data_IF_273462557358
#
_entry.id   IF_273462557358
#
_cell.length_a   1.000
_cell.length_b   1.000
_cell.length_c   1.000
_cell.angle_alpha   90.00
_cell.angle_beta   90.00
_cell.angle_gamma   90.00
#
_symmetry.space_group_name_H-M   'P 1'
#
loop_
_entity.id
_entity.type
_entity.pdbx_description
1 polymer ?
#
# COMPACT_ATOMS: atom_id res chain seq x y z
N UNK A 1 10.96 -4.48 19.14
CA UNK A 1 10.37 -5.89 18.64
C UNK A 1 8.61 -5.60 18.58
N UNK A 2 7.68 -5.39 19.75
CA UNK A 2 6.13 -4.96 19.80
C UNK A 2 5.90 -4.05 18.39
N UNK A 3 6.46 -2.90 18.11
CA UNK A 3 6.38 -2.16 17.46
C UNK A 3 6.72 -2.01 15.73
N UNK A 4 7.34 -2.98 15.65
CA UNK A 4 7.98 -3.00 14.19
C UNK A 4 7.64 -3.78 12.86
N UNK A 5 6.57 -4.60 13.19
CA UNK A 5 6.03 -4.91 12.04
C UNK A 5 4.64 -4.07 11.80
N UNK A 6 3.99 -3.20 12.72
CA UNK A 6 3.23 -2.42 12.94
C UNK A 6 3.94 -0.92 12.30
N UNK A 7 5.12 -0.53 12.06
CA UNK A 7 6.12 -0.14 11.63
C UNK A 7 5.84 -0.04 10.24
N UNK A 8 5.91 -1.00 9.74
CA UNK A 8 6.02 -1.47 7.99
C UNK A 8 4.80 -1.82 7.45
N UNK A 9 3.86 -2.53 8.05
CA UNK A 9 2.50 -3.01 7.49
C UNK A 9 1.44 -2.86 7.75
N UNK A 10 1.27 -1.36 8.12
CA UNK A 10 0.43 -0.85 8.56
C UNK A 10 -1.36 -1.63 9.26
N UNK A 11 -2.82 -1.63 9.06
CA UNK A 11 -3.14 -1.61 10.75
C UNK A 11 -3.39 -3.16 10.67
N UNK A 12 -3.43 -4.15 9.81
CA UNK A 12 -3.51 -5.37 9.54
C UNK A 12 -2.41 -6.36 10.43
N UNK A 13 -1.36 -6.19 10.14
CA UNK A 13 0.36 -6.50 10.65
C UNK A 13 0.11 -5.94 12.30
N UNK A 14 -0.12 -5.11 12.47
CA UNK A 14 -0.72 -4.77 13.87
C UNK A 14 -1.38 -5.17 14.58
N UNK A 15 -2.95 -5.63 13.96
CA UNK A 15 -3.46 -5.90 14.56
C UNK A 15 -3.28 -7.60 14.90
N UNK A 16 -2.75 -8.33 14.08
CA UNK A 16 -1.74 -9.64 14.44
C UNK A 16 -0.87 -9.60 15.69
N UNK A 17 0.22 -8.55 15.59
CA UNK A 17 0.88 -8.20 17.01
C UNK A 17 0.16 -7.83 18.45
N UNK A 18 -1.16 -7.28 18.41
CA UNK A 18 -1.60 -6.37 19.11
C UNK A 18 -2.87 -7.87 20.08
N UNK A 19 -3.03 -8.63 19.04
CA UNK A 19 -3.57 -9.90 19.29
C UNK A 19 -2.59 -10.83 19.87
N UNK A 20 -1.60 -11.02 19.60
CA UNK A 20 -0.45 -12.04 20.10
C UNK A 20 -0.14 -11.24 21.57
N UNK A 21 0.24 -10.00 21.45
CA UNK A 21 0.66 -9.36 22.85
C UNK A 21 -0.89 -9.52 23.76
N UNK A 22 -1.43 -9.51 23.90
CA UNK A 22 -2.45 -9.73 23.97
C UNK A 22 -3.31 -10.99 25.28
N UNK A 23 -2.97 -11.78 24.00
CA UNK A 23 -2.98 -13.13 24.77
C UNK A 23 -1.79 -13.72 25.23
N UNK A 24 -0.54 -13.07 25.46
CA UNK A 24 0.47 -13.18 26.32
C UNK A 24 0.69 -12.27 27.37
N UNK A 25 -0.72 -11.59 27.90
CA UNK A 25 -1.00 -10.62 28.91
C UNK A 25 -0.28 -9.70 29.10
N UNK A 26 0.66 -8.78 27.76
CA UNK A 26 1.61 -7.62 27.50
C UNK A 26 0.45 -6.75 26.95
N UNK A 27 -0.81 -6.06 27.48
CA UNK A 27 -1.59 -4.93 26.83
C UNK A 27 -1.08 -4.03 26.63
N UNK A 28 0.16 -3.55 27.51
CA UNK A 28 0.69 -2.02 27.05
C UNK A 28 1.67 -2.23 25.87
N UNK A 29 2.33 -3.24 25.79
CA UNK A 29 2.82 -3.40 24.41
C UNK A 29 1.84 -3.35 22.61
N UNK A 30 0.51 -3.84 23.88
CA UNK A 30 -0.31 -3.83 22.28
C UNK A 30 -1.11 -2.51 21.76
N UNK A 31 -0.80 -1.29 22.97
CA UNK A 31 -1.38 -0.22 23.36
C UNK A 31 -0.21 0.23 22.36
N UNK A 32 1.21 0.09 22.47
CA UNK A 32 2.16 0.91 21.99
C UNK A 32 2.25 0.47 20.62
N UNK A 33 2.48 -0.38 20.19
CA UNK A 33 2.11 -0.73 18.22
C UNK A 33 1.10 -0.34 18.06
N UNK A 34 0.00 -0.03 18.53
CA UNK A 34 -1.06 0.82 17.95
C UNK A 34 -0.82 2.23 17.54
N UNK A 35 0.04 3.22 19.11
CA UNK A 35 0.54 4.19 18.67
C UNK A 35 1.45 4.51 17.85
N UNK A 36 2.33 3.40 17.62
CA UNK A 36 3.51 3.55 16.06
C UNK A 36 2.37 3.40 15.15
N UNK A 37 1.86 2.78 14.50
CA UNK A 37 0.59 2.69 13.64
C UNK A 37 -0.02 4.41 13.37
N UNK A 38 -0.33 4.85 14.52
CA UNK A 38 -0.95 6.48 14.22
C UNK A 38 0.11 7.33 14.06
N UNK A 39 1.09 7.01 14.67
CA UNK A 39 2.10 8.53 14.49
C UNK A 39 3.38 8.46 13.34
N UNK A 40 3.41 7.22 13.35
CA UNK A 40 3.88 7.06 11.92
C UNK A 40 3.86 7.64 10.55
N UNK A 41 2.08 7.66 10.33
CA UNK A 41 1.75 8.54 9.53
C UNK A 41 2.25 10.05 8.73
N UNK A 42 2.38 10.10 10.09
CA UNK A 42 2.44 11.98 10.82
C UNK A 42 4.05 12.13 10.45
N UNK A 43 4.59 11.41 10.40
CA UNK A 43 6.20 11.38 10.13
C UNK A 43 6.43 10.67 8.22
N UNK A 44 5.92 9.71 7.84
CA UNK A 44 6.24 9.49 6.69
C UNK A 44 5.34 9.89 5.47
N UNK A 45 4.25 10.27 5.74
CA UNK A 45 3.13 11.30 5.09
C UNK A 45 3.99 12.72 4.34
N UNK A 46 4.35 13.28 4.87
CA UNK A 46 4.97 14.28 4.84
C UNK A 46 6.25 14.27 3.82
N UNK A 47 7.39 13.42 4.57
CA UNK A 47 8.36 12.97 3.68
C UNK A 47 8.09 12.78 2.61
N UNK A 48 7.51 11.51 2.44
CA UNK A 48 7.00 11.09 1.31
C UNK A 48 6.08 11.95 -0.05
N UNK A 49 5.77 12.40 0.50
CA UNK A 49 4.91 14.06 -0.55
C UNK A 49 6.28 14.77 -0.89
N UNK A 50 7.03 15.38 -0.23
CA UNK A 50 7.77 16.34 -0.64
C UNK A 50 8.73 15.64 -1.90
N UNK A 51 9.39 14.51 -1.09
CA UNK A 51 10.47 13.79 -2.09
C UNK A 51 9.41 13.23 -3.51
N UNK A 52 7.98 12.54 -3.36
CA UNK A 52 7.87 12.58 -4.39
C UNK A 52 7.45 13.49 -4.98
N UNK A 53 7.19 14.47 -5.16
CA UNK A 53 7.22 15.84 -5.99
C UNK A 53 8.31 16.26 -6.63
N UNK A 54 9.32 15.80 -5.64
CA UNK A 54 10.48 16.62 -6.10
C UNK A 54 10.61 15.17 -7.43
N UNK A 55 10.57 14.05 -7.35
CA UNK A 55 10.67 13.01 -8.06
C UNK A 55 10.08 12.75 -9.72
N UNK A 56 8.55 13.30 -9.25
CA UNK A 56 7.84 13.95 -10.21
C UNK A 56 8.59 14.92 -11.13
N UNK A 57 8.92 15.84 -10.49
CA UNK A 57 9.33 17.24 -11.03
C UNK A 57 10.72 16.58 -12.12
N UNK A 58 11.63 15.30 -11.80
CA UNK A 58 12.97 15.32 -12.03
C UNK A 58 12.26 14.49 -13.70
N UNK A 59 10.82 14.19 -13.26
CA UNK A 59 10.49 13.00 -14.53
C UNK A 59 9.92 14.07 -15.23
N UNK A 60 9.64 14.34 -15.25
CA UNK A 60 8.71 15.77 -15.78
C UNK A 60 10.15 16.76 -16.66
N UNK A 61 11.21 16.78 -16.25
CA UNK A 61 12.12 17.35 -16.91
C UNK A 61 13.01 16.42 -17.42
N UNK A 62 12.85 15.22 -17.53
CA UNK A 62 13.90 14.40 -18.11
C UNK A 62 12.49 13.92 -19.65
N UNK A 63 12.70 14.99 -20.27
CA UNK A 63 11.66 14.46 -21.82
C UNK A 63 11.89 13.42 -22.19
N UNK A 64 12.86 12.91 -22.66
CA UNK A 64 13.35 11.43 -23.10
C UNK A 64 12.94 10.66 -23.00
N UNK A 65 12.93 10.50 -21.06
CA UNK A 65 12.21 9.16 -20.10
C UNK A 65 10.43 9.57 -20.32
N UNK A 66 9.66 10.93 -20.31
CA UNK A 66 8.39 11.32 -19.96
C UNK A 66 7.97 10.77 -21.78
N UNK A 67 8.57 11.44 -23.07
CA UNK A 67 8.11 10.23 -24.03
C UNK A 67 8.23 9.24 -24.49
N UNK A 68 9.31 8.73 -23.92
CA UNK A 68 9.42 6.59 -23.87
C UNK A 68 8.39 6.55 -23.26
N UNK A 69 8.30 7.03 -21.80
CA UNK A 69 6.60 6.51 -21.02
C UNK A 69 5.62 6.56 -21.43
N UNK A 70 5.19 7.65 -22.24
CA UNK A 70 4.02 8.20 -23.22
C UNK A 70 3.92 7.11 -24.38
N UNK A 71 4.76 6.82 -24.88
CA UNK A 71 4.68 5.81 -25.87
C UNK A 71 4.51 4.78 -25.58
N UNK A 72 4.85 3.90 -24.62
CA UNK A 72 4.99 3.20 -24.27
C UNK A 72 3.58 2.58 -23.49
N UNK A 73 3.10 3.42 -22.94
CA UNK A 73 1.80 3.28 -22.31
C UNK A 73 0.47 3.23 -23.25
N UNK A 74 1.02 4.63 -25.12
CA UNK A 74 0.24 4.26 -25.70
C UNK A 74 -0.24 2.68 -26.29
N UNK A 75 1.23 2.34 -26.40
CA UNK A 75 1.33 0.86 -27.27
C UNK A 75 0.92 -0.19 -26.17
N UNK A 76 0.66 -0.08 -25.29
CA UNK A 76 0.10 -0.68 -23.76
C UNK A 76 -1.30 -1.38 -23.83
N UNK A 77 -1.83 0.31 -24.30
CA UNK A 77 -3.33 0.14 -24.26
C UNK A 77 -4.05 -0.34 -25.65
N UNK A 78 -3.04 -0.05 -26.72
CA UNK A 78 -3.30 -0.63 -27.74
C UNK A 78 -3.13 -1.84 -27.79
N UNK A 79 -2.21 -2.63 -27.28
CA UNK A 79 -1.72 -4.02 -27.15
C UNK A 79 -2.73 -4.59 -25.91
N UNK A 80 -3.63 -5.20 -26.28
CA UNK A 80 -4.61 -6.26 -25.17
C UNK A 80 -3.65 -7.58 -25.32
N UNK A 81 -2.99 -7.38 -24.32
CA UNK A 81 -2.79 -8.74 -24.38
C UNK A 81 -3.85 -9.58 -24.36
N UNK A 82 -3.83 -11.20 -25.19
CA UNK A 82 -4.71 -12.54 -25.48
C UNK A 82 -5.06 -12.65 -23.79
N UNK A 83 -6.30 -12.27 -23.68
CA UNK A 83 -6.85 -13.18 -22.17
C UNK A 83 -7.15 -14.64 -22.13
N UNK A 84 -6.77 -15.18 -21.48
CA UNK A 84 -7.50 -16.80 -21.30
C UNK A 84 -8.81 -16.97 -21.33
N UNK A 85 -9.16 -15.91 -20.60
CA UNK A 85 -11.20 -15.99 -19.98
C UNK A 85 -11.72 -14.39 -20.44
N UNK A 86 -12.08 -15.41 -22.04
CA UNK A 86 -12.61 -13.54 -22.42
C UNK A 86 -14.29 -13.35 -22.19
N UNK A 87 -14.80 -12.78 -20.98
CA UNK A 87 -16.08 -12.28 -20.63
C UNK A 87 -16.43 -11.69 -21.32
N UNK A 88 -17.87 -11.72 -22.41
CA UNK A 88 -18.46 -10.68 -23.24
C UNK A 88 -18.38 -9.67 -22.37
N UNK A 89 -17.55 -7.88 -23.34
CA UNK A 89 -17.74 -7.00 -23.00
C UNK A 89 -19.08 -6.44 -22.43
N UNK A 90 -20.12 -6.52 -22.71
CA UNK A 90 -21.89 -6.16 -22.67
C UNK A 90 -22.13 -6.84 -20.89
N UNK A 91 -21.36 -7.32 -20.35
CA UNK A 91 -21.61 -8.09 -19.48
C UNK A 91 -20.46 -7.42 -18.61
N UNK A 92 -18.80 -7.42 -18.47
CA UNK A 92 -18.26 -6.94 -17.62
C UNK A 92 -18.06 -5.38 -17.43
N UNK A 93 -18.60 -4.98 -18.28
CA UNK A 93 -18.75 -3.07 -18.46
C UNK A 93 -19.47 -2.52 -17.48
N UNK A 94 -20.90 -3.58 -16.92
CA UNK A 94 -21.47 -3.43 -15.64
C UNK A 94 -20.91 -3.42 -14.61
N UNK A 95 -20.89 -2.02 -13.92
CA UNK A 95 -19.97 -1.57 -12.77
C UNK A 95 -20.56 -2.63 -11.56
N UNK A 96 -21.92 -3.19 -11.38
CA UNK A 96 -22.80 -4.17 -11.13
C UNK A 96 -21.79 -5.46 -10.81
N UNK A 97 -21.41 -5.79 -11.77
CA UNK A 97 -20.81 -7.37 -12.15
C UNK A 97 -19.21 -6.86 -11.66
N UNK A 98 -18.57 -6.32 -11.91
CA UNK A 98 -17.14 -6.03 -11.66
C UNK A 98 -17.06 -5.85 -10.31
N UNK A 99 -17.89 -4.87 -9.50
CA UNK A 99 -17.90 -5.17 -8.13
C UNK A 99 -18.46 -6.19 -7.66
N UNK A 100 -19.15 -7.63 -8.11
CA UNK A 100 -19.35 -8.99 -7.63
C UNK A 100 -18.34 -9.47 -8.13
N UNK A 101 -17.36 -9.63 -8.71
CA UNK A 101 -16.60 -9.97 -9.11
C UNK A 101 -15.40 -10.08 -8.14
N UNK A 102 -15.22 -8.84 -8.03
CA UNK A 102 -14.06 -8.37 -7.03
C UNK A 102 -14.71 -9.07 -5.77
N UNK A 103 -15.68 -8.76 -5.65
CA UNK A 103 -15.97 -9.36 -3.84
C UNK A 103 -15.90 -10.79 -3.76
N UNK A 104 -16.65 -11.24 -5.13
CA UNK A 104 -16.42 -12.92 -5.16
C UNK A 104 -14.77 -13.63 -5.22
N UNK A 105 -14.19 -12.86 -5.47
CA UNK A 105 -12.58 -12.68 -5.28
C UNK A 105 -11.94 -12.71 -4.16
N UNK A 106 -12.60 -11.94 -3.23
CA UNK A 106 -12.92 -11.49 -1.92
C UNK A 106 -12.62 -12.40 -0.76
N UNK A 107 -14.29 -12.91 -1.51
CA UNK A 107 -14.74 -14.15 -0.48
C UNK A 107 -13.79 -15.13 -0.82
N UNK A 108 -13.50 -15.84 -2.29
CA UNK A 108 -12.44 -17.09 -2.43
C UNK A 108 -11.18 -16.77 -1.48
N UNK A 109 -10.57 -15.39 -1.43
CA UNK A 109 -9.49 -15.07 -0.98
C UNK A 109 -9.73 -15.53 0.79
N UNK A 110 -10.56 -14.89 1.37
CA UNK A 110 -10.92 -15.67 2.84
C UNK A 110 -10.84 -16.89 3.07
N UNK A 111 -11.87 -17.69 2.36
CA UNK A 111 -12.15 -19.46 2.59
C UNK A 111 -10.78 -19.74 2.39
N UNK A 112 -9.74 -19.60 1.50
CA UNK A 112 -8.86 -20.23 0.91
C UNK A 112 -7.59 -19.76 1.94
N UNK A 113 -7.55 -18.35 2.21
CA UNK A 113 -6.65 -17.74 3.53
C UNK A 113 -6.94 -18.73 4.73
N UNK A 114 -8.12 -18.38 5.11
CA UNK A 114 -8.49 -19.68 5.99
C UNK A 114 -8.16 -21.11 6.13
N UNK A 115 -8.33 -21.58 5.12
CA UNK A 115 -7.67 -23.02 4.35
C UNK A 115 -6.07 -23.36 4.47
N UNK A 116 -5.70 -22.41 3.82
CA UNK A 116 -3.65 -22.00 3.80
C UNK A 116 -3.36 -21.46 5.70
N UNK A 117 -3.95 -20.80 5.91
CA UNK A 117 -3.44 -20.75 7.35
C UNK A 117 -4.05 -21.65 8.34
N UNK A 118 -4.74 -22.45 8.18
CA UNK A 118 -4.69 -23.67 8.95
C UNK A 118 -3.15 -24.50 8.84
N UNK A 119 -3.06 -24.54 7.63
CA UNK A 119 -1.75 -25.76 6.91
C UNK A 119 -0.25 -24.52 7.26
N UNK A 120 -0.36 -23.11 7.58
CA UNK A 120 1.10 -22.59 7.68
C UNK A 120 0.93 -22.04 8.69
N UNK A 121 0.30 -22.28 9.87
CA UNK A 121 0.54 -21.51 11.53
C UNK A 121 0.25 -20.60 11.62
N UNK A 122 -1.20 -19.56 10.55
CA UNK A 122 -1.38 -18.14 10.77
C UNK A 122 -0.43 -17.17 10.08
N UNK A 123 0.90 -17.43 9.78
CA UNK A 123 1.78 -16.67 8.97
C UNK A 123 1.26 -16.34 7.60
N UNK A 124 0.51 -16.45 7.04
CA UNK A 124 -0.28 -15.78 5.65
C UNK A 124 -1.43 -15.54 6.14
N UNK A 125 -1.54 -14.17 6.18
CA UNK A 125 -2.65 -13.67 5.99
C UNK A 125 -3.69 -13.48 5.44
N UNK A 126 -5.32 -13.47 4.89
CA UNK A 126 -6.05 -13.56 4.03
C UNK A 126 -5.47 -12.42 2.83
N UNK A 127 -5.37 -11.60 3.50
CA UNK A 127 -4.71 -10.13 2.93
C UNK A 127 -4.10 -10.85 1.91
N UNK A 128 -3.00 -11.27 1.68
CA UNK A 128 -1.83 -11.72 0.87
C UNK A 128 -2.55 -12.83 0.00
N UNK A 129 -3.16 -13.47 0.29
CA UNK A 129 -3.75 -14.51 -0.52
C UNK A 129 -4.94 -13.70 -1.19
N UNK A 130 -5.29 -12.67 -0.87
CA UNK A 130 -6.15 -11.90 -2.10
C UNK A 130 -5.62 -11.07 -2.73
N UNK A 131 -4.25 -10.58 -2.47
CA UNK A 131 -3.73 -9.81 -3.71
C UNK A 131 -3.09 -11.35 -4.78
N UNK A 132 -2.42 -12.50 -4.21
CA UNK A 132 -2.19 -13.22 -5.34
C UNK A 132 -3.03 -14.01 -6.13
N UNK A 133 -4.86 -13.98 -5.64
CA UNK A 133 -5.88 -14.35 -6.24
C UNK A 133 -6.00 -13.38 -7.60
N UNK A 134 -5.98 -12.33 -6.50
CA UNK A 134 -6.32 -10.26 -7.28
C UNK A 134 -5.33 -10.74 -8.85
N UNK A 135 -3.95 -10.93 -8.24
CA UNK A 135 -3.29 -10.55 -9.23
C UNK A 135 -3.49 -11.52 -10.35
N UNK A 136 -3.60 -13.28 -9.95
CA UNK A 136 -3.80 -14.36 -10.64
C UNK A 136 -5.14 -14.19 -11.75
N UNK A 137 -6.12 -14.02 -10.61
CA UNK A 137 -7.60 -13.63 -11.67
C UNK A 137 -7.35 -12.60 -12.63
N UNK A 138 -6.70 -11.40 -12.90
CA UNK A 138 -6.79 -10.56 -13.26
C UNK A 138 -5.86 -10.69 -14.50
N UNK A 139 -4.93 -11.47 -14.37
CA UNK A 139 -4.08 -12.11 -15.61
C UNK A 139 -4.68 -12.99 -16.46
N UNK A 140 -5.20 -14.00 -15.76
CA UNK A 140 -6.28 -14.62 -16.41
C UNK A 140 -7.43 -14.13 -17.02
N UNK A 141 -8.11 -13.25 -16.86
CA UNK A 141 -8.71 -12.18 -17.44
C UNK A 141 -10.31 -12.27 -17.27
N UNK A 142 -10.48 -12.47 -15.77
CA UNK A 142 -11.63 -12.47 -15.00
C UNK A 142 -11.66 -11.73 -14.67
N UNK A 143 -10.53 -11.23 -13.98
CA UNK A 143 -11.04 -9.24 -13.48
C UNK A 143 -10.01 -8.47 -14.52
N UNK A 144 -10.79 -7.82 -14.40
CA UNK A 144 -9.87 -6.26 -15.69
C UNK A 144 -9.28 -5.40 -14.93
N UNK A 145 -7.85 -4.78 -15.67
CA UNK A 145 -7.26 -3.47 -15.03
C UNK A 145 -8.14 -2.71 -15.01
N UNK A 146 -7.77 -1.81 -13.69
CA UNK A 146 -8.76 -0.80 -13.22
C UNK A 146 -10.32 -1.35 -12.97
N UNK A 147 -10.52 -2.15 -12.37
CA UNK A 147 -11.89 -2.50 -11.84
C UNK A 147 -12.75 -1.70 -11.11
N UNK A 148 -11.90 -1.33 -10.53
CA UNK A 148 -12.44 -0.19 -9.41
C UNK A 148 -12.93 1.46 -9.94
N UNK A 149 -11.83 1.55 -10.76
CA UNK A 149 -11.99 3.32 -11.32
C UNK A 149 -13.13 2.99 -12.08
N UNK A 150 -13.69 1.81 -13.42
CA UNK A 150 -14.44 1.23 -13.90
C UNK A 150 -15.34 1.47 -13.87
N UNK A 151 -15.58 0.48 -12.56
CA UNK A 151 -17.22 0.47 -11.64
C UNK A 151 -17.63 1.74 -11.11
N UNK A 152 -16.86 2.62 -10.90
CA UNK A 152 -16.94 3.88 -10.19
C UNK A 152 -16.79 3.65 -8.75
N UNK A 153 -16.80 2.19 -8.23
CA UNK A 153 -16.40 1.98 -6.91
C UNK A 153 -15.59 2.52 -6.02
N UNK A 154 -13.74 2.89 -6.69
CA UNK A 154 -13.31 3.59 -6.42
C UNK A 154 -13.18 5.21 -5.46
N UNK A 155 -14.11 5.74 -5.59
CA UNK A 155 -14.44 6.73 -4.32
C UNK A 155 -14.92 6.42 -3.26
N UNK A 156 -15.89 4.88 -3.35
CA UNK A 156 -16.32 4.64 -2.00
C UNK A 156 -15.66 3.86 -1.13
N UNK A 157 -14.45 2.94 -2.21
CA UNK A 157 -13.56 2.33 -1.28
C UNK A 157 -12.58 3.53 -0.47
N UNK A 158 -11.93 4.78 -1.25
CA UNK A 158 -11.29 5.44 -0.32
C UNK A 158 -12.07 6.38 0.41
N UNK A 159 -13.36 7.01 0.51
CA UNK A 159 -14.44 6.80 1.68
C UNK A 159 -13.76 5.90 2.98
N UNK A 160 -14.14 4.44 2.40
CA UNK A 160 -14.81 4.16 3.52
C UNK A 160 -13.28 4.05 4.43
N UNK A 161 -12.28 3.64 3.40
CA UNK A 161 -10.80 3.33 4.31
C UNK A 161 -10.68 4.78 4.88
N UNK A 162 -10.58 6.01 4.45
CA UNK A 162 -10.54 7.14 4.92
C UNK A 162 -11.10 7.02 6.31
N UNK A 163 -12.44 7.09 6.26
CA UNK A 163 -13.50 6.72 7.55
C UNK A 163 -12.64 5.89 8.35
N UNK A 164 -11.92 4.57 8.00
CA UNK A 164 -11.06 3.86 9.08
C UNK A 164 -10.08 4.42 9.94
N UNK A 165 -9.41 5.15 8.83
CA UNK A 165 -8.03 6.11 9.43
C UNK A 165 -8.29 7.01 9.88
N UNK A 166 -9.66 7.70 10.30
CA UNK A 166 -9.66 8.63 11.30
C UNK A 166 -10.12 7.83 12.58
N UNK A 167 -11.18 6.39 12.07
CA UNK A 167 -11.80 5.73 13.58
C UNK A 167 -10.51 5.27 14.42
N UNK A 168 -9.26 5.24 13.57
CA UNK A 168 -8.10 4.38 13.99
C UNK A 168 -7.25 5.66 14.99
N UNK A 169 -7.26 6.51 14.47
CA UNK A 169 -7.13 8.18 15.11
C UNK A 169 -7.90 8.73 16.43
N UNK A 170 -8.84 8.18 16.27
CA UNK A 170 -10.11 8.59 17.22
C UNK A 170 -9.99 7.91 18.54
N UNK A 171 -9.29 6.24 18.24
CA UNK A 171 -9.29 5.62 19.33
C UNK A 171 -7.78 5.93 20.31
N UNK A 172 -7.28 6.49 19.51
CA UNK A 172 -5.70 6.87 20.78
C UNK A 172 -5.97 7.59 22.05
N UNK A 173 -6.06 6.93 23.14
CA UNK A 173 -6.22 7.41 24.60
C UNK A 173 -4.81 8.11 24.78
N UNK A 174 -4.85 9.82 24.68
CA UNK A 174 -3.85 10.32 25.51
C UNK A 174 -3.16 10.28 26.61
N UNK A 175 -3.92 9.84 27.52
CA UNK A 175 -3.10 9.07 28.62
C UNK A 175 -1.85 7.93 28.66
N UNK A 176 -2.09 6.96 27.88
CA UNK A 176 -1.54 5.93 27.99
C UNK A 176 -0.33 6.24 26.61
N UNK A 177 -0.14 7.54 25.82
CA UNK A 177 0.62 7.96 25.04
C UNK A 177 1.88 8.76 25.87
N UNK A 178 1.60 9.39 27.43
CA UNK A 178 2.72 10.35 28.08
C UNK A 178 3.90 9.85 28.34
N UNK A 179 3.73 8.43 28.51
CA UNK A 179 5.05 7.62 29.43
C UNK A 179 5.96 6.82 27.98
N UNK A 180 5.07 6.57 26.97
CA UNK A 180 5.78 6.10 25.81
C UNK A 180 6.26 6.91 25.06
N UNK A 181 6.20 8.22 24.62
CA UNK A 181 6.78 9.42 23.90
C UNK A 181 7.85 9.31 23.50
N UNK A 182 8.70 9.09 24.40
CA UNK A 182 10.30 9.00 24.39
C UNK A 182 10.67 7.69 23.37
N UNK A 183 10.10 6.79 23.61
CA UNK A 183 10.53 5.85 22.79
C UNK A 183 10.10 5.45 21.59
N UNK A 184 8.52 6.14 21.49
CA UNK A 184 7.57 6.22 20.00
C UNK A 184 8.33 7.18 19.43
N UNK A 185 8.83 8.43 20.17
CA UNK A 185 9.47 9.44 18.95
C UNK A 185 11.19 8.88 18.50
N UNK A 186 12.04 8.22 19.12
CA UNK A 186 13.25 7.29 19.19
C UNK A 186 12.93 6.52 18.00
N UNK A 187 11.83 5.69 18.23
CA UNK A 187 11.40 4.68 16.81
C UNK A 187 10.92 5.25 15.70
N UNK A 188 10.16 6.11 15.74
CA UNK A 188 9.97 6.24 14.55
C UNK A 188 11.21 7.60 13.77
N UNK A 189 11.89 8.13 14.24
CA UNK A 189 12.61 8.74 13.95
C UNK A 189 14.01 7.82 13.39
N UNK A 190 14.13 7.11 13.99
CA UNK A 190 15.11 5.39 13.87
C UNK A 190 14.49 4.95 12.21
N UNK A 191 13.18 4.79 12.45
CA UNK A 191 12.52 3.68 11.65
C UNK A 191 12.62 4.28 10.63
N UNK A 192 12.14 6.15 10.08
CA UNK A 192 12.26 7.21 8.86
C UNK A 192 13.75 7.28 8.81
N UNK A 193 14.64 7.10 9.18
CA UNK A 193 16.09 7.67 8.73
C UNK A 193 16.54 5.99 8.35
N UNK A 194 16.26 4.79 9.05
CA UNK A 194 16.45 3.53 8.51
C UNK A 194 16.00 3.26 6.63
N UNK A 195 14.69 3.92 6.92
CA UNK A 195 13.99 3.93 5.58
C UNK A 195 14.60 4.50 4.34
N UNK A 196 15.20 5.95 4.70
CA UNK A 196 15.42 6.77 3.73
C UNK A 196 17.03 6.51 3.27
N UNK A 197 18.08 5.49 4.09
CA UNK A 197 19.07 5.19 4.19
C UNK A 197 19.20 3.69 3.37
N UNK A 198 18.46 3.62 3.39
CA UNK A 198 18.09 1.84 2.76
C UNK A 198 17.92 2.18 0.92
N UNK A 199 16.66 3.53 1.11
CA UNK A 199 16.57 4.22 -0.14
C UNK A 199 17.68 4.86 -0.75
N UNK A 200 18.23 5.61 -0.30
CA UNK A 200 19.66 6.13 -0.99
C UNK A 200 20.53 4.75 -1.30
N UNK A 201 21.04 4.06 -0.73
CA UNK A 201 21.72 2.68 -0.71
C UNK A 201 21.02 1.98 -2.29
N UNK A 202 19.57 1.81 -2.35
CA UNK A 202 18.98 0.68 -2.94
C UNK A 202 18.63 2.00 -4.32
N UNK A 203 18.47 3.42 -4.22
CA UNK A 203 18.78 4.04 -5.29
C UNK A 203 19.38 4.22 -6.16
N UNK A 204 20.38 4.29 -5.29
CA UNK A 204 22.10 3.98 -6.18
C UNK A 204 23.00 2.63 -6.91
N UNK A 205 22.13 1.38 -6.10
CA UNK A 205 22.42 0.57 -6.39
C UNK A 205 21.62 -0.25 -8.13
N UNK A 206 19.94 0.11 -7.30
CA UNK A 206 19.07 -0.04 -9.05
C UNK A 206 19.25 1.29 -10.03
N UNK A 207 20.24 2.17 -9.90
CA UNK A 207 19.58 3.18 -10.87
C UNK A 207 18.57 4.08 -10.83
N UNK A 208 17.56 3.90 -9.83
CA UNK A 208 16.42 4.44 -9.97
C UNK A 208 16.33 5.72 -9.02
N UNK A 209 15.69 6.83 -9.76
CA UNK A 209 15.73 8.36 -9.05
C UNK A 209 15.47 8.24 -7.30
N UNK A 210 16.66 8.59 -6.78
CA UNK A 210 17.13 8.76 -5.04
C UNK A 210 15.55 8.94 -4.35
N UNK A 211 14.89 10.40 -4.49
CA UNK A 211 13.61 10.58 -4.03
C UNK A 211 12.36 9.32 -3.90
N UNK A 212 12.17 9.02 -5.10
CA UNK A 212 11.28 7.99 -5.47
C UNK A 212 11.79 6.63 -5.12
N UNK A 213 13.21 6.30 -5.27
CA UNK A 213 13.09 4.94 -4.60
C UNK A 213 13.05 5.05 -2.82
N UNK A 214 13.52 6.55 -1.53
CA UNK A 214 12.79 6.90 -0.62
C UNK A 214 11.48 6.34 -0.39
N UNK A 215 10.54 7.17 -1.77
CA UNK A 215 9.41 6.94 -1.72
C UNK A 215 8.61 6.14 -1.39
N UNK A 216 9.16 4.70 -1.75
CA UNK A 216 8.68 3.88 -2.09
C UNK A 216 9.28 2.53 -0.83
N UNK A 217 10.16 2.96 0.05
CA UNK A 217 10.93 2.33 0.93
C UNK A 217 9.56 2.60 2.27
N UNK A 218 9.39 4.62 2.11
CA UNK A 218 8.71 5.14 2.92
C UNK A 218 7.22 4.43 3.02
N UNK A 219 7.06 3.74 2.04
CA UNK A 219 5.27 3.12 2.20
C UNK A 219 5.25 2.08 3.16
N UNK A 220 6.29 1.61 3.71
CA UNK A 220 6.13 0.67 4.94
C UNK A 220 5.47 1.62 5.75
N UNK A 221 5.84 3.15 6.24
CA UNK A 221 5.04 3.68 7.16
C UNK A 221 3.55 4.15 6.52
N UNK A 222 3.19 4.29 5.32
CA UNK A 222 1.71 4.45 4.98
C UNK A 222 1.36 3.55 3.68
N UNK A 223 0.46 2.95 3.46
CA UNK A 223 -0.39 2.18 2.59
C UNK A 223 -1.65 2.65 1.71
N UNK A 224 -2.10 1.76 1.29
CA UNK A 224 -3.66 2.23 0.62
C UNK A 224 -4.32 3.14 1.55
N UNK A 225 -5.38 3.74 1.28
CA UNK A 225 -5.30 4.64 -0.02
C UNK A 225 -4.27 5.77 -0.20
N UNK A 226 -3.35 6.26 0.81
CA UNK A 226 -2.55 6.98 1.08
C UNK A 226 -1.54 6.73 -0.26
N UNK A 227 -1.00 5.94 -0.29
CA UNK A 227 -0.56 5.70 -1.73
C UNK A 227 -0.81 6.42 -2.76
N UNK A 228 -2.25 5.94 -3.18
CA UNK A 228 -3.35 6.47 -4.22
C UNK A 228 -3.44 7.84 -3.90
N UNK A 229 -4.40 8.59 -3.33
CA UNK A 229 -4.39 9.48 -2.99
C UNK A 229 -3.15 10.60 -3.47
N UNK A 230 -2.30 10.62 -3.06
CA UNK A 230 -0.26 11.34 -2.83
C UNK A 230 -0.03 11.10 -3.99
N UNK A 231 0.00 9.99 -4.89
CA UNK A 231 0.07 9.67 -6.50
C UNK A 231 -0.70 10.74 -7.33
N UNK A 232 -2.31 10.77 -6.85
CA UNK A 232 -2.72 11.64 -7.81
C UNK A 232 -2.53 13.02 -7.22
N UNK A 233 -2.49 13.24 -6.24
CA UNK A 233 -2.51 14.82 -5.65
C UNK A 233 -0.85 15.41 -5.83
N UNK A 234 0.35 14.89 -6.43
CA UNK A 234 1.76 15.14 -6.89
C UNK A 234 1.33 15.17 -8.14
N UNK A 235 0.57 14.32 -8.96
CA UNK A 235 0.06 14.19 -10.19
C UNK A 235 -0.11 15.34 -10.90
N UNK A 236 -1.28 16.52 -9.91
CA UNK A 236 -2.48 17.47 -10.30
C UNK A 236 -1.21 18.53 -9.92
N UNK A 237 -0.27 18.30 -8.79
CA UNK A 237 0.07 19.42 -8.03
C UNK A 237 1.91 19.79 -9.02
N UNK A 238 2.57 19.07 -9.47
CA UNK A 238 3.53 19.25 -10.84
C UNK A 238 3.44 19.06 -11.89
N UNK A 239 2.23 18.51 -12.49
CA UNK A 239 1.99 18.42 -14.21
C UNK A 239 1.13 20.33 -14.41
N UNK A 240 1.93 20.88 -15.38
CA UNK A 240 1.35 21.85 -15.93
C UNK A 240 0.43 21.87 -16.48
N UNK A 241 -0.07 20.77 -17.73
CA UNK A 241 -0.90 20.72 -19.01
C UNK A 241 -1.76 19.21 -18.28
N UNK A 242 -2.87 19.17 -18.55
CA UNK A 242 -4.14 18.15 -18.20
C UNK A 242 -2.96 16.55 -18.88
N UNK A 243 -2.52 16.92 -20.10
CA UNK A 243 -2.01 15.92 -20.39
C UNK A 243 -0.77 15.09 -19.88
N UNK A 244 0.08 16.01 -19.22
CA UNK A 244 1.18 15.96 -18.05
C UNK A 244 0.55 15.22 -16.78
N UNK A 245 -0.39 15.66 -16.28
CA UNK A 245 -1.26 15.40 -14.87
C UNK A 245 -1.68 13.59 -15.08
N UNK A 246 -2.00 13.26 -16.57
CA UNK A 246 -2.63 12.42 -16.49
C UNK A 246 -1.54 10.87 -16.49
N UNK A 247 -0.34 11.26 -17.43
CA UNK A 247 1.00 10.24 -17.75
C UNK A 247 1.55 10.43 -16.33
N UNK A 248 1.43 11.95 -15.79
CA UNK A 248 2.29 11.26 -14.30
C UNK A 248 1.55 10.73 -13.50
N UNK A 249 0.08 11.12 -13.44
CA UNK A 249 -0.69 9.94 -12.27
C UNK A 249 -0.44 8.38 -13.18
N UNK A 250 -0.83 8.01 -14.61
CA UNK A 250 0.10 6.65 -14.87
C UNK A 250 1.06 6.24 -14.57
N UNK A 251 1.99 7.08 -14.53
CA UNK A 251 3.33 6.85 -14.10
C UNK A 251 3.27 6.41 -12.60
N UNK A 252 3.00 7.29 -11.35
CA UNK A 252 3.20 7.27 -10.30
C UNK A 252 2.25 6.39 -9.44
N UNK A 253 1.24 6.32 -9.90
CA UNK A 253 0.13 5.59 -9.11
C UNK A 253 0.55 4.02 -8.82
N UNK A 254 0.90 2.99 -10.26
CA UNK A 254 1.25 1.89 -10.03
C UNK A 254 2.54 1.51 -9.20
N UNK A 255 3.54 2.21 -9.14
CA UNK A 255 4.48 2.70 -8.54
C UNK A 255 4.67 2.72 -7.16
N UNK A 256 3.40 2.86 -6.59
CA UNK A 256 3.08 3.52 -5.29
C UNK A 256 2.82 2.69 -4.64
N UNK A 257 1.17 2.14 -5.40
CA UNK A 257 0.69 1.19 -4.68
C UNK A 257 1.39 -0.03 -4.63
N UNK A 258 2.05 -0.23 -5.65
CA UNK A 258 2.60 -1.40 -5.70
C UNK A 258 4.00 -1.75 -4.86
N UNK A 259 4.78 -0.56 -4.64
CA UNK A 259 5.50 -0.33 -3.79
C UNK A 259 4.52 -0.80 -2.40
N UNK A 260 4.01 0.26 -1.74
CA UNK A 260 3.15 -0.05 -0.40
C UNK A 260 2.47 -1.37 -0.36
N UNK A 261 1.99 -1.59 -1.43
CA UNK A 261 1.72 -3.55 -1.04
C UNK A 261 2.92 -4.81 -0.80
N UNK A 262 3.79 -4.09 -1.75
CA UNK A 262 4.71 -5.13 -1.07
C UNK A 262 5.13 -4.85 0.01
N UNK A 263 5.79 -3.78 0.74
CA UNK A 263 5.92 -3.71 2.48
C UNK A 263 4.63 -3.94 3.13
N UNK A 264 3.55 -4.04 2.59
CA UNK A 264 2.30 -4.40 3.46
C UNK A 264 2.88 -6.04 3.77
N UNK A 265 2.69 -6.92 2.63
CA UNK A 265 3.12 -8.15 2.28
C UNK A 265 4.52 -8.70 3.81
N UNK A 266 5.74 -8.26 2.95
CA UNK A 266 6.59 -8.52 4.14
C UNK A 266 6.21 -8.37 5.23
N UNK A 267 5.70 -6.69 5.92
CA UNK A 267 5.24 -7.07 7.42
C UNK A 267 4.40 -7.86 7.70
N UNK A 268 3.14 -7.92 7.04
CA UNK A 268 2.33 -9.44 7.95
C UNK A 268 2.99 -10.52 7.76
N UNK A 269 3.96 -11.16 7.02
CA UNK A 269 4.32 -11.93 7.39
C UNK A 269 5.94 -12.02 8.21
N UNK A 270 6.50 -10.62 8.54
CA UNK A 270 7.10 -10.46 9.74
C UNK A 270 6.22 -10.89 11.17
N UNK A 271 5.30 -9.98 10.87
CA UNK A 271 4.20 -10.30 12.03
C UNK A 271 3.73 -11.22 12.41
N UNK A 272 3.54 -12.40 11.79
CA UNK A 272 3.32 -13.92 12.10
C UNK A 272 4.32 -14.31 12.07
N UNK A 273 5.66 -14.17 11.78
CA UNK A 273 6.95 -14.87 12.78
C UNK A 273 7.07 -14.61 13.86
N UNK A 274 7.06 -13.45 14.41
CA UNK A 274 7.16 -12.75 15.82
C UNK A 274 6.46 -12.94 16.31
N UNK A 275 4.83 -12.96 15.91
CA UNK A 275 4.00 -12.98 17.05
C UNK A 275 3.95 -14.84 17.37
N UNK A 276 4.29 -15.77 16.95
CA UNK A 276 5.14 -17.28 17.12
C UNK A 276 6.01 -17.40 18.16
N UNK A 277 7.15 -16.31 17.59
CA UNK A 277 8.43 -16.42 18.67
C UNK A 277 8.14 -16.22 20.25
N UNK A 278 7.40 -14.60 19.96
CA UNK A 278 6.72 -13.94 21.11
C UNK A 278 6.31 -15.08 22.10
#
# INVERSE_FOLDING_TARGET
MAGAPGFAGGTTATLIMTEALTEKGLPQLATFATLVLVFQNFIGIPIASVLLKKAAKFFVKDTAAFEAYKASEVQASASQKKRLIRIPKSINDISSVSLAKLALVGVLSYYVGNWLGGLTQGMLNYIVIALILGTVFTELGFLEKNEMEKSQSSGLIMMITLMMIFANLATTSIPDILGMIPYLVILLLIGAAGACVSGLLLGKVFKVNVPLAICMILTCMFGFPTTLLMSNEVAAAVGETDEQKEVLGAYLRPIMVTAGLITGIISIILAGVLAVIL
#
